data_IF_585312805996
#
_entry.id   IF_585312805996
#
_cell.length_a   1.000
_cell.length_b   1.000
_cell.length_c   1.000
_cell.angle_alpha   90.00
_cell.angle_beta   90.00
_cell.angle_gamma   90.00
#
_symmetry.space_group_name_H-M   'P 1'
#
loop_
_entity.id
_entity.type
_entity.pdbx_description
1 polymer ?
#
# COMPACT_ATOMS: atom_id res chain seq x y z
N UNK A 1 8.32 -20.31 9.62
CA UNK A 1 6.89 -19.23 9.71
C UNK A 1 7.32 -17.83 9.18
N UNK A 2 6.62 -18.19 8.24
CA UNK A 2 5.80 -16.61 7.60
C UNK A 2 5.81 -15.67 8.57
N UNK A 3 5.89 -14.78 8.42
CA UNK A 3 5.72 -13.03 9.38
C UNK A 3 4.60 -12.52 8.51
N UNK A 4 3.31 -12.25 9.32
CA UNK A 4 2.06 -11.62 9.09
C UNK A 4 2.54 -10.19 9.37
N UNK A 5 2.10 -9.28 8.58
CA UNK A 5 2.37 -8.00 9.61
C UNK A 5 1.02 -6.73 8.26
N UNK A 6 0.04 -6.42 9.24
CA UNK A 6 -0.76 -5.38 8.88
C UNK A 6 -0.73 -4.28 9.36
N UNK A 7 -0.66 -3.41 7.91
CA UNK A 7 -0.11 -1.53 8.29
C UNK A 7 -1.32 -0.69 7.58
N UNK A 8 -1.15 0.08 8.28
CA UNK A 8 -2.39 1.12 7.76
C UNK A 8 -1.39 2.61 6.92
N UNK A 9 -1.84 2.25 6.14
CA UNK A 9 -1.79 3.36 5.50
C UNK A 9 -2.30 4.84 5.09
N UNK A 10 -2.42 6.07 4.90
CA UNK A 10 -3.27 7.19 4.91
C UNK A 10 -2.65 8.51 4.04
N UNK A 11 -3.51 9.07 3.14
CA UNK A 11 -3.13 9.88 2.06
C UNK A 11 -3.54 10.61 1.30
N UNK A 12 -3.60 11.39 0.58
CA UNK A 12 -4.68 11.76 -0.38
C UNK A 12 -4.40 11.09 -1.56
N UNK A 13 -5.82 10.15 -2.11
CA UNK A 13 -6.50 9.66 -3.14
C UNK A 13 -6.77 10.41 -4.76
N UNK A 14 -6.04 10.52 -5.55
CA UNK A 14 -6.60 11.12 -6.21
C UNK A 14 -7.77 10.93 -7.48
N UNK A 15 -7.91 9.09 -6.92
CA UNK A 15 -9.23 8.75 -7.49
C UNK A 15 -10.44 8.84 -6.78
N UNK A 16 -10.30 9.69 -5.77
CA UNK A 16 -11.54 9.32 -4.68
C UNK A 16 -11.59 11.30 -4.24
N UNK A 17 -10.34 12.15 -4.95
CA UNK A 17 -10.63 13.31 -4.62
C UNK A 17 -10.07 13.82 -3.20
N UNK A 18 -9.42 12.95 -2.16
CA UNK A 18 -9.59 12.80 -0.69
C UNK A 18 -8.59 12.41 -0.10
N UNK A 19 -8.86 12.06 1.44
CA UNK A 19 -7.75 11.09 2.26
C UNK A 19 -8.19 9.83 2.15
N UNK A 20 -8.20 9.09 2.21
CA UNK A 20 -8.07 7.60 2.35
C UNK A 20 -6.92 6.69 3.01
N UNK A 21 -7.62 6.29 3.96
CA UNK A 21 -6.95 5.36 4.57
C UNK A 21 -7.19 3.77 4.26
N UNK A 22 -6.20 3.12 3.93
CA UNK A 22 -5.41 2.13 3.01
C UNK A 22 -4.88 0.82 4.02
N UNK A 23 -5.58 -0.37 4.31
CA UNK A 23 -4.85 -1.34 4.44
C UNK A 23 -3.89 -1.98 3.78
N UNK A 24 -2.93 -2.66 4.18
CA UNK A 24 -1.76 -3.23 3.75
C UNK A 24 -0.76 -4.61 4.78
N UNK A 25 -1.26 -5.78 3.77
CA UNK A 25 -0.82 -7.01 4.62
C UNK A 25 0.24 -7.62 3.85
N UNK A 26 1.29 -7.68 4.77
CA UNK A 26 2.77 -8.26 4.26
C UNK A 26 3.10 -9.19 4.76
N UNK A 27 3.59 -10.21 3.52
CA UNK A 27 4.10 -11.85 4.16
C UNK A 27 6.02 -11.53 3.95
N UNK A 28 6.54 -11.61 5.12
CA UNK A 28 8.58 -11.56 4.46
C UNK A 28 8.40 -10.56 3.67
N UNK A 29 7.83 -9.26 3.82
CA UNK A 29 7.82 -8.29 2.65
C UNK A 29 7.39 -8.52 1.06
N UNK A 30 6.32 -8.98 1.22
CA UNK A 30 5.90 -9.48 -0.33
C UNK A 30 4.35 -8.91 0.30
N UNK A 31 3.80 -7.88 -0.67
CA UNK A 31 2.52 -8.01 -0.78
C UNK A 31 1.68 -8.94 -0.57
N UNK A 32 0.75 -9.03 -0.03
CA UNK A 32 -0.46 -10.65 0.50
C UNK A 32 -1.65 -9.63 -0.11
N UNK A 33 -1.84 -8.99 0.36
CA UNK A 33 -3.35 -7.99 0.28
C UNK A 33 -3.27 -6.47 0.31
N UNK A 34 -3.90 -5.48 -0.10
CA UNK A 34 -4.29 -4.32 -0.13
C UNK A 34 -6.03 -4.02 -0.56
N UNK A 35 -6.57 -3.14 0.48
CA UNK A 35 -7.74 -2.60 0.30
C UNK A 35 -7.94 -1.58 -0.89
N UNK A 36 -6.88 -1.40 -1.92
CA UNK A 36 -6.83 -0.37 -3.18
C UNK A 36 -6.57 -1.01 -4.29
N UNK A 37 -6.94 -0.02 -5.22
CA UNK A 37 -6.26 -0.49 -6.43
C UNK A 37 -4.88 -0.52 -7.42
N UNK A 38 -3.63 -1.12 -5.73
CA UNK A 38 -1.98 -0.85 -5.98
C UNK A 38 -2.21 -3.08 -6.24
N UNK A 39 -1.43 -3.22 -7.43
CA UNK A 39 -0.47 -1.99 -8.25
C UNK A 39 -0.96 -1.09 -9.78
N UNK A 40 -2.83 -1.77 -9.68
CA UNK A 40 -2.51 -1.41 -11.15
C UNK A 40 -3.54 0.28 -11.29
N UNK A 41 -3.27 0.94 -10.17
CA UNK A 41 -3.81 2.27 -10.42
C UNK A 41 -3.31 3.02 -11.03
N UNK A 42 -4.08 4.18 -11.98
CA UNK A 42 -3.30 5.12 -13.11
C UNK A 42 -2.35 6.16 -12.20
N UNK A 43 -2.74 6.23 -10.89
CA UNK A 43 -1.63 6.88 -10.13
C UNK A 43 -0.53 6.76 -9.42
N UNK A 44 -0.59 4.96 -9.91
CA UNK A 44 0.53 4.50 -8.79
C UNK A 44 2.23 5.40 -8.77
N UNK A 45 2.32 5.81 -9.89
CA UNK A 45 3.79 6.39 -9.55
C UNK A 45 3.97 7.47 -8.77
N UNK A 46 2.85 8.70 -8.41
CA UNK A 46 2.35 9.52 -7.86
C UNK A 46 1.89 9.43 -6.46
N UNK A 47 1.50 8.05 -6.25
CA UNK A 47 0.54 7.91 -5.23
C UNK A 47 1.05 8.02 -3.74
N UNK A 48 0.87 8.50 -2.49
CA UNK A 48 1.65 8.00 -1.64
C UNK A 48 1.16 7.17 -0.48
N UNK A 49 0.23 6.56 -0.97
CA UNK A 49 -0.19 4.89 -0.04
C UNK A 49 0.74 3.98 -1.04
N UNK A 50 1.10 4.21 -2.61
CA UNK A 50 2.02 3.25 -3.47
C UNK A 50 3.04 3.49 -2.98
N UNK A 51 3.67 4.53 -2.76
CA UNK A 51 5.16 4.65 -2.15
C UNK A 51 5.03 3.92 -1.06
N UNK A 52 4.46 4.29 0.06
CA UNK A 52 4.79 3.54 1.43
C UNK A 52 4.27 1.97 1.16
N UNK A 53 3.87 1.88 -0.01
CA UNK A 53 3.61 -0.25 0.13
C UNK A 53 4.59 -0.40 -0.74
N UNK A 54 5.15 0.34 -1.62
CA UNK A 54 6.79 0.18 -1.98
C UNK A 54 8.05 0.27 -0.92
N UNK A 55 7.74 0.66 0.17
CA UNK A 55 8.62 0.90 1.41
C UNK A 55 8.47 -0.15 2.11
N UNK A 56 7.42 -0.63 2.18
CA UNK A 56 6.80 -2.40 3.09
C UNK A 56 7.31 -3.51 2.61
N UNK A 57 7.31 -3.23 1.40
CA UNK A 57 8.28 -4.65 0.12
C UNK A 57 9.37 -4.32 0.52
N UNK A 58 9.96 -3.31 0.53
CA UNK A 58 11.46 -3.16 0.68
C UNK A 58 12.66 -3.65 1.59
N UNK A 59 11.70 -3.79 3.05
CA UNK A 59 12.94 -4.57 3.98
C UNK A 59 13.75 -5.68 4.11
N UNK A 60 14.72 -5.44 3.55
CA UNK A 60 15.88 -6.67 4.00
C UNK A 60 17.11 -5.65 4.54
#
# INVERSE_FOLDING_TARGET
MSVEQETFLSGYCRCTDGSRMVAVVTEDHILVETDCNYPDCPYTTECCIAAGIRELCKES
#
